data_IF_861195050156
#
_entry.id   IF_861195050156
#
_cell.length_a   1.000
_cell.length_b   1.000
_cell.length_c   1.000
_cell.angle_alpha   90.00
_cell.angle_beta   90.00
_cell.angle_gamma   90.00
#
_symmetry.space_group_name_H-M   'P 1'
#
loop_
_entity.id
_entity.type
_entity.pdbx_description
1 polymer ?
#
# COMPACT_ATOMS: atom_id res chain seq x y z
N UNK A 1 -1.71 4.71 -62.33
CA UNK A 1 -2.39 3.10 -63.38
C UNK A 1 -1.89 2.43 -62.30
N UNK A 2 -3.02 1.18 -61.87
CA UNK A 2 -4.63 0.79 -61.75
C UNK A 2 -4.30 0.11 -60.92
N UNK A 3 -5.21 1.24 -59.99
CA UNK A 3 -6.52 0.93 -59.45
C UNK A 3 -7.23 -0.90 -59.93
N UNK A 4 -8.65 -1.20 -59.07
CA UNK A 4 -9.38 -1.88 -58.88
C UNK A 4 -9.05 -3.42 -58.44
N UNK A 5 -9.91 -4.40 -57.11
CA UNK A 5 -11.06 -3.92 -56.41
C UNK A 5 -10.89 -5.28 -55.76
N UNK A 6 -11.92 -5.48 -55.31
CA UNK A 6 -12.15 -6.79 -54.36
C UNK A 6 -13.16 -7.80 -54.77
N UNK A 7 -13.16 -9.66 -54.37
CA UNK A 7 -14.19 -9.89 -54.45
C UNK A 7 -15.18 -10.11 -53.05
N UNK A 8 -16.28 -10.15 -53.34
CA UNK A 8 -17.18 -10.49 -52.35
C UNK A 8 -17.82 -12.09 -52.32
N UNK A 9 -18.23 -12.27 -51.17
CA UNK A 9 -19.33 -13.34 -50.78
C UNK A 9 -19.66 -14.77 -52.03
N UNK A 10 -20.08 -15.48 -50.96
CA UNK A 10 -21.86 -15.10 -50.98
C UNK A 10 -22.46 -16.01 -49.66
N UNK A 11 -23.38 -15.76 -48.80
CA UNK A 11 -24.26 -15.52 -47.95
C UNK A 11 -25.42 -17.17 -47.67
N UNK A 12 -25.18 -18.03 -47.25
CA UNK A 12 -26.61 -18.77 -46.88
C UNK A 12 -27.00 -18.45 -45.60
N UNK A 13 -28.19 -17.96 -45.37
CA UNK A 13 -29.05 -18.24 -43.97
C UNK A 13 -30.07 -19.11 -44.43
N UNK A 14 -30.36 -19.50 -43.34
CA UNK A 14 -32.05 -20.26 -43.16
C UNK A 14 -32.50 -21.08 -41.91
N UNK A 15 -32.81 -20.33 -40.39
CA UNK A 15 -34.02 -20.66 -40.62
C UNK A 15 -34.22 -21.65 -39.38
N UNK A 16 -33.99 -21.54 -38.21
CA UNK A 16 -35.35 -22.47 -37.39
C UNK A 16 -35.85 -21.72 -36.52
N UNK A 17 -36.73 -21.87 -35.92
CA UNK A 17 -38.02 -20.55 -35.21
C UNK A 17 -39.02 -21.65 -34.46
N UNK A 18 -39.11 -22.03 -33.47
CA UNK A 18 -40.17 -22.66 -32.70
C UNK A 18 -39.91 -22.55 -31.60
N UNK A 19 -40.23 -21.63 -30.17
CA UNK A 19 -41.16 -21.34 -29.31
C UNK A 19 -41.89 -22.44 -28.93
N UNK A 20 -42.03 -22.80 -27.47
CA UNK A 20 -43.13 -22.62 -26.31
C UNK A 20 -42.68 -22.90 -25.29
N UNK A 21 -43.64 -22.39 -24.28
CA UNK A 21 -43.24 -21.62 -23.00
C UNK A 21 -43.82 -22.88 -21.71
N UNK A 22 -43.80 -23.16 -20.73
CA UNK A 22 -44.25 -23.18 -19.55
C UNK A 22 -43.93 -23.14 -18.55
N UNK A 23 -43.51 -22.29 -17.47
CA UNK A 23 -44.57 -21.87 -16.15
C UNK A 23 -44.00 -22.96 -15.41
N UNK A 24 -43.37 -22.38 -14.15
CA UNK A 24 -43.38 -22.75 -12.44
C UNK A 24 -43.36 -23.73 -11.69
N UNK A 25 -42.32 -23.45 -10.94
CA UNK A 25 -43.08 -23.33 -9.31
C UNK A 25 -41.70 -23.16 -8.36
N UNK A 26 -42.05 -22.97 -7.49
CA UNK A 26 -40.59 -21.86 -6.36
C UNK A 26 -40.23 -22.95 -5.39
N UNK A 27 -39.60 -22.65 -5.02
CA UNK A 27 -39.33 -22.92 -3.34
C UNK A 27 -37.57 -22.53 -3.49
N UNK A 28 -37.23 -21.72 -2.00
CA UNK A 28 -36.69 -20.79 -1.12
C UNK A 28 -35.71 -22.24 -0.57
N UNK A 29 -34.12 -22.07 -0.54
CA UNK A 29 -33.54 -21.87 0.53
C UNK A 29 -32.13 -21.38 1.04
N UNK A 30 -32.96 -20.68 1.84
CA UNK A 30 -32.23 -20.25 3.24
C UNK A 30 -30.65 -20.29 3.13
N UNK A 31 -30.37 -18.81 3.34
CA UNK A 31 -28.82 -18.54 4.29
C UNK A 31 -28.57 -19.22 5.23
N UNK A 32 -27.85 -20.18 5.93
CA UNK A 32 -28.02 -20.25 7.07
C UNK A 32 -26.55 -19.12 7.79
N UNK A 33 -27.07 -18.34 8.45
CA UNK A 33 -26.29 -17.65 9.64
C UNK A 33 -26.48 -18.19 10.68
N UNK A 34 -25.43 -18.81 11.39
CA UNK A 34 -25.61 -19.09 12.98
C UNK A 34 -25.26 -17.64 13.50
N UNK A 35 -26.02 -17.14 14.39
CA UNK A 35 -26.28 -16.16 15.12
C UNK A 35 -26.59 -16.84 16.92
N UNK A 36 -25.55 -16.76 16.90
CA UNK A 36 -26.20 -17.61 18.78
C UNK A 36 -26.83 -16.16 19.79
N UNK A 37 -27.88 -16.97 20.14
CA UNK A 37 -28.84 -15.72 20.58
C UNK A 37 -28.21 -15.03 22.18
N UNK A 38 -28.02 -13.64 22.24
CA UNK A 38 -27.47 -13.64 23.65
C UNK A 38 -29.43 -13.16 24.31
N UNK A 39 -29.64 -14.13 25.65
CA UNK A 39 -30.77 -14.20 26.18
C UNK A 39 -30.97 -12.81 27.22
N UNK A 40 -31.89 -12.07 26.90
CA UNK A 40 -32.15 -10.43 27.90
C UNK A 40 -32.79 -10.85 29.29
N UNK A 41 -32.10 -10.27 30.32
CA UNK A 41 -32.88 -9.79 31.52
C UNK A 41 -32.73 -8.65 31.69
N UNK A 42 -33.73 -8.37 32.81
CA UNK A 42 -34.29 -6.90 32.42
C UNK A 42 -33.54 -5.10 33.01
N UNK A 43 -33.60 -4.70 31.96
CA UNK A 43 -33.92 -2.89 32.63
C UNK A 43 -33.11 -2.37 33.87
N UNK A 44 -31.63 -2.56 33.75
CA UNK A 44 -31.23 -1.37 34.92
C UNK A 44 -30.99 -0.30 33.74
N UNK A 45 -30.72 0.47 34.17
CA UNK A 45 -30.22 1.98 32.90
C UNK A 45 -28.64 1.57 32.96
N UNK A 46 -27.77 1.46 31.67
CA UNK A 46 -26.95 1.14 32.09
C UNK A 46 -26.57 2.06 31.44
N UNK A 47 -25.40 2.87 31.89
CA UNK A 47 -23.86 3.99 31.49
C UNK A 47 -23.82 3.32 30.06
N UNK A 48 -23.42 3.73 29.12
CA UNK A 48 -22.74 3.78 27.98
C UNK A 48 -21.69 3.22 28.01
N UNK A 49 -21.84 1.96 27.83
CA UNK A 49 -20.17 1.01 27.64
C UNK A 49 -19.31 1.84 26.42
N UNK A 50 -17.59 2.47 26.98
CA UNK A 50 -16.93 2.50 25.59
C UNK A 50 -16.95 1.54 24.58
N UNK A 51 -17.54 2.08 23.42
CA UNK A 51 -18.47 1.15 22.27
C UNK A 51 -16.56 0.19 21.79
N UNK A 52 -17.20 -1.53 21.59
CA UNK A 52 -16.30 -2.31 21.16
C UNK A 52 -15.29 -1.49 19.88
N UNK A 53 -14.40 -1.38 19.88
CA UNK A 53 -13.40 -0.85 18.56
C UNK A 53 -14.01 -1.85 17.32
N UNK A 54 -14.65 -0.86 16.72
CA UNK A 54 -15.89 -1.29 15.28
C UNK A 54 -14.12 -2.20 14.70
N UNK A 55 -14.83 -3.10 14.01
CA UNK A 55 -13.80 -3.88 12.97
C UNK A 55 -13.33 -3.21 11.95
N UNK A 56 -11.77 -3.25 11.74
CA UNK A 56 -10.97 -2.65 10.72
C UNK A 56 -11.43 -2.88 9.50
N UNK A 57 -11.82 -2.43 8.80
CA UNK A 57 -12.34 -2.41 7.33
C UNK A 57 -11.28 -2.19 6.35
N UNK A 58 -11.44 -3.00 4.81
CA UNK A 58 -10.49 -3.16 3.97
C UNK A 58 -10.67 -1.51 3.82
N UNK A 59 -9.01 -0.72 3.19
CA UNK A 59 -9.72 0.84 2.85
C UNK A 59 -9.97 0.56 1.55
N UNK A 60 -11.28 1.63 1.41
CA UNK A 60 -11.65 1.44 -0.57
C UNK A 60 -12.14 3.25 -0.53
N UNK A 61 -11.57 3.33 -1.44
CA UNK A 61 -11.30 4.83 -2.13
C UNK A 61 -12.51 4.78 -3.55
N UNK A 62 -13.35 5.32 -3.79
CA UNK A 62 -13.79 6.06 -5.06
C UNK A 62 -13.10 6.62 -6.10
N UNK A 63 -12.83 6.04 -7.18
CA UNK A 63 -11.62 6.76 -8.09
C UNK A 63 -12.65 6.64 -9.11
N UNK A 64 -12.68 7.84 -9.89
CA UNK A 64 -13.26 7.77 -11.35
C UNK A 64 -14.75 6.53 -11.64
N UNK A 65 -15.54 7.29 -10.83
CA UNK A 65 -16.74 5.90 -10.65
C UNK A 65 -16.29 4.28 -9.98
N UNK A 66 -14.91 4.44 -10.16
CA UNK A 66 -14.82 2.73 -9.24
C UNK A 66 -14.42 2.37 -7.82
N UNK A 67 -14.24 1.47 -7.15
CA UNK A 67 -13.53 1.23 -6.04
C UNK A 67 -11.91 0.76 -6.10
N UNK A 68 -11.69 1.03 -5.97
CA UNK A 68 -9.81 0.62 -5.18
C UNK A 68 -9.99 0.68 -4.05
N UNK A 69 -9.50 -0.78 -3.92
CA UNK A 69 -8.94 -1.94 -2.65
C UNK A 69 -7.14 -1.74 -2.61
N UNK A 70 -6.59 -0.94 -1.19
CA UNK A 70 -5.05 -1.09 -1.29
C UNK A 70 -4.46 -2.37 -0.47
N UNK A 71 -4.96 -3.60 -1.50
CA UNK A 71 -4.58 -4.71 -1.10
C UNK A 71 -4.01 -5.41 -2.18
N UNK A 72 -2.51 -5.42 -2.13
CA UNK A 72 -1.53 -5.96 -2.79
C UNK A 72 -0.94 -7.24 -2.50
N UNK A 73 -1.85 -8.09 -1.68
CA UNK A 73 -1.50 -9.26 -1.10
C UNK A 73 -0.95 -10.19 -2.13
N UNK A 74 -0.08 -11.01 -2.19
CA UNK A 74 0.03 -12.11 -2.76
C UNK A 74 -0.59 -13.06 -3.37
N UNK A 75 -1.90 -13.73 -2.37
CA UNK A 75 -2.78 -14.06 -3.03
C UNK A 75 -3.71 -13.29 -4.03
N UNK A 76 -3.57 -11.88 -3.86
CA UNK A 76 -4.46 -10.86 -4.86
C UNK A 76 -3.76 -10.59 -6.35
N UNK A 77 -4.97 -10.69 -7.34
CA UNK A 77 -3.98 -10.09 -8.85
C UNK A 77 -4.15 -8.73 -8.54
N UNK A 78 -3.05 -8.34 -9.40
CA UNK A 78 -2.91 -6.81 -9.39
C UNK A 78 -3.74 -5.87 -9.93
N UNK A 79 -4.38 -6.78 -10.83
CA UNK A 79 -5.88 -6.24 -11.31
C UNK A 79 -6.94 -6.90 -10.28
N UNK A 80 -7.73 -5.66 -9.75
CA UNK A 80 -9.21 -5.94 -9.62
C UNK A 80 -9.70 -6.59 -10.29
N UNK A 81 -10.73 -7.48 -9.62
CA UNK A 81 -11.16 -8.88 -10.84
C UNK A 81 -12.89 -7.84 -10.82
N UNK A 82 -13.13 -7.50 -10.02
CA UNK A 82 -14.66 -6.44 -9.57
C UNK A 82 -14.75 -5.53 -10.54
N UNK A 83 -13.71 -4.60 -10.86
CA UNK A 83 -13.63 -3.10 -11.14
C UNK A 83 -12.60 -3.32 -12.70
N UNK A 84 -11.89 -4.03 -12.99
CA UNK A 84 -10.81 -4.74 -14.05
C UNK A 84 -9.94 -3.82 -14.35
N UNK A 85 -9.82 -2.89 -13.23
CA UNK A 85 -8.43 -2.12 -12.42
C UNK A 85 -7.30 -2.23 -11.57
N UNK A 86 -6.53 -1.73 -11.81
CA UNK A 86 -5.44 -1.98 -10.91
C UNK A 86 -5.41 -0.84 -9.61
N UNK A 87 -5.34 -1.41 -8.28
CA UNK A 87 -5.45 -1.48 -6.92
C UNK A 87 -4.32 -0.25 -6.91
N UNK A 88 -3.12 -0.10 -7.70
CA UNK A 88 -2.04 0.60 -7.65
C UNK A 88 -2.33 1.84 -8.43
N UNK A 89 -1.51 3.22 -8.32
CA UNK A 89 -1.53 4.11 -9.03
C UNK A 89 -0.82 4.53 -10.02
N UNK A 90 0.98 3.90 -9.45
CA UNK A 90 2.02 3.55 -10.33
C UNK A 90 2.76 2.54 -9.82
N UNK A 91 3.24 2.08 -11.09
CA UNK A 91 4.79 1.19 -10.68
C UNK A 91 6.06 1.39 -11.36
N UNK A 92 7.14 2.06 -10.25
CA UNK A 92 8.34 2.31 -11.19
C UNK A 92 9.03 0.91 -10.39
N UNK A 93 10.08 0.75 -11.59
CA UNK A 93 11.19 -0.19 -11.98
C UNK A 93 12.12 -0.08 -13.08
N UNK A 94 13.12 -0.13 -13.29
CA UNK A 94 14.23 0.00 -13.72
C UNK A 94 13.89 1.18 -14.80
N UNK A 95 14.18 2.21 -14.27
CA UNK A 95 14.62 3.71 -14.27
C UNK A 95 12.65 4.26 -15.25
N UNK A 96 12.11 3.36 -15.31
CA UNK A 96 10.90 3.29 -15.77
C UNK A 96 9.56 3.60 -14.87
N UNK A 97 8.41 4.35 -15.43
CA UNK A 97 6.97 4.15 -14.62
C UNK A 97 6.11 3.41 -15.58
N UNK A 98 4.82 3.07 -14.97
CA UNK A 98 3.74 2.64 -15.82
C UNK A 98 2.65 3.55 -14.97
N UNK A 99 2.20 3.97 -15.65
CA UNK A 99 0.55 4.27 -15.04
C UNK A 99 -0.51 3.40 -14.56
N UNK A 100 -1.72 3.55 -14.09
CA UNK A 100 -2.34 2.89 -13.94
C UNK A 100 -3.35 1.91 -14.90
N UNK A 101 -3.32 2.64 -16.36
CA UNK A 101 -3.90 2.02 -17.29
C UNK A 101 -2.95 1.26 -18.08
N UNK A 102 -1.50 1.11 -17.62
CA UNK A 102 -0.35 0.25 -18.38
C UNK A 102 0.03 -1.06 -16.82
N UNK A 103 -0.78 -0.90 -15.73
CA UNK A 103 -0.20 -2.40 -14.97
C UNK A 103 -1.16 -3.01 -15.11
N UNK A 104 -0.68 -4.42 -15.77
CA UNK A 104 -1.54 -5.78 -15.89
C UNK A 104 -0.91 -7.08 -14.67
N UNK A 105 -1.97 -7.86 -14.60
CA UNK A 105 -1.76 -8.89 -13.66
C UNK A 105 -0.18 -9.48 -13.44
N UNK A 106 0.22 -9.50 -14.70
CA UNK A 106 1.76 -9.96 -14.65
C UNK A 106 2.60 -8.66 -13.96
N UNK A 107 1.83 -7.73 -13.32
CA UNK A 107 2.59 -6.65 -12.92
C UNK A 107 3.76 -5.64 -14.05
N UNK A 108 4.39 -5.93 -14.44
CA UNK A 108 5.28 -5.48 -15.26
C UNK A 108 5.60 -5.89 -16.36
N UNK A 109 5.40 -6.49 -16.86
CA UNK A 109 5.49 -8.13 -17.66
C UNK A 109 6.69 -8.21 -18.32
N UNK A 110 8.05 -8.15 -16.74
CA UNK A 110 9.16 -7.87 -16.57
C UNK A 110 9.37 -8.77 -15.41
N UNK A 111 10.72 -9.29 -14.89
CA UNK A 111 11.09 -9.93 -13.58
C UNK A 111 11.38 -9.18 -12.38
N UNK A 112 10.73 -7.82 -12.92
CA UNK A 112 11.09 -6.95 -11.34
C UNK A 112 10.12 -7.09 -10.71
N UNK A 113 8.78 -7.32 -11.11
CA UNK A 113 7.92 -7.68 -10.35
C UNK A 113 6.71 -8.59 -10.58
N UNK A 114 6.35 -9.36 -9.71
CA UNK A 114 5.22 -10.73 -10.24
C UNK A 114 4.20 -11.35 -9.01
N UNK A 115 3.88 -11.98 -9.27
CA UNK A 115 3.05 -13.21 -7.91
C UNK A 115 3.41 -14.74 -8.66
N UNK A 116 4.35 -14.54 -7.59
CA UNK A 116 4.96 -16.26 -7.07
C UNK A 116 4.64 -17.16 -6.39
N UNK A 117 4.92 -18.14 -6.69
CA UNK A 117 4.32 -19.53 -5.18
C UNK A 117 5.53 -19.52 -4.38
N UNK A 118 5.11 -19.27 -3.05
CA UNK A 118 6.64 -19.50 -2.24
C UNK A 118 5.88 -21.08 -1.62
N UNK A 119 6.75 -22.17 -1.86
CA UNK A 119 6.87 -23.37 -1.54
C UNK A 119 7.08 -23.12 0.05
N UNK A 120 7.40 -22.39 0.82
CA UNK A 120 7.86 -22.31 2.07
C UNK A 120 6.61 -22.44 2.99
N UNK A 121 5.84 -21.44 2.23
CA UNK A 121 4.13 -21.50 3.12
C UNK A 121 3.41 -21.69 2.33
N UNK A 122 3.83 -22.68 1.24
CA UNK A 122 2.52 -22.95 0.60
C UNK A 122 1.16 -21.58 0.03
N UNK A 123 1.59 -20.75 -0.71
CA UNK A 123 0.82 -19.94 -0.77
C UNK A 123 1.30 -18.48 -2.03
N UNK A 124 0.94 -18.10 -2.60
CA UNK A 124 1.48 -17.06 -3.62
C UNK A 124 1.73 -15.70 -2.81
N UNK A 125 2.91 -15.04 -3.08
CA UNK A 125 3.31 -14.12 -2.79
C UNK A 125 3.63 -12.78 -3.46
N UNK A 126 3.88 -11.33 -3.70
CA UNK A 126 3.95 -10.62 -4.62
C UNK A 126 5.96 -11.07 -3.91
N UNK A 127 6.43 -10.79 -5.33
CA UNK A 127 8.38 -10.84 -5.70
C UNK A 127 8.61 -9.46 -6.34
N UNK A 128 9.24 -8.64 -5.61
CA UNK A 128 9.98 -7.35 -6.13
C UNK A 128 11.21 -7.36 -6.25
N UNK A 129 11.86 -7.17 -7.27
CA UNK A 129 13.25 -7.21 -7.39
C UNK A 129 13.86 -5.89 -7.91
N UNK A 130 15.22 -5.67 -7.51
CA UNK A 130 15.86 -4.34 -8.14
C UNK A 130 17.17 -5.24 -8.60
N UNK A 131 17.69 -5.03 -10.06
CA UNK A 131 18.87 -5.27 -10.39
C UNK A 131 19.96 -4.82 -10.46
N UNK A 132 21.29 -5.06 -10.46
CA UNK A 132 22.61 -4.17 -10.52
C UNK A 132 22.40 -3.61 -11.87
N UNK A 133 21.75 -4.37 -12.72
CA UNK A 133 21.45 -3.68 -13.81
C UNK A 133 20.81 -2.52 -14.38
N UNK A 134 19.76 -2.44 -13.48
CA UNK A 134 18.69 -1.47 -13.56
C UNK A 134 19.21 -0.06 -13.76
N UNK A 135 18.42 0.78 -14.74
CA UNK A 135 18.70 2.30 -14.90
C UNK A 135 18.04 2.94 -13.72
N UNK A 136 19.12 3.76 -13.28
CA UNK A 136 18.03 5.30 -12.20
C UNK A 136 17.39 6.09 -12.66
N UNK A 137 16.36 6.19 -11.97
CA UNK A 137 15.44 7.65 -12.28
C UNK A 137 15.11 7.80 -11.13
N UNK A 138 15.37 8.07 -10.30
CA UNK A 138 15.32 8.77 -8.96
C UNK A 138 15.56 7.91 -7.93
N UNK A 139 16.53 6.95 -8.20
CA UNK A 139 17.09 6.26 -7.58
C UNK A 139 16.80 4.56 -7.98
N UNK A 140 17.19 3.55 -7.37
CA UNK A 140 17.42 1.80 -8.06
C UNK A 140 15.80 1.93 -7.25
N UNK A 141 14.75 1.17 -7.79
CA UNK A 141 13.44 0.95 -7.19
C UNK A 141 13.02 -0.43 -7.96
N UNK A 142 12.10 -1.02 -7.12
CA UNK A 142 10.64 -1.75 -7.71
C UNK A 142 9.74 -1.22 -6.70
N UNK A 143 8.42 -0.58 -7.20
CA UNK A 143 8.36 -0.05 -5.87
C UNK A 143 6.62 0.07 -6.74
N UNK A 144 5.38 -0.08 -5.43
CA UNK A 144 3.96 -0.15 -6.24
C UNK A 144 4.06 1.31 -5.29
N UNK A 145 3.10 1.89 -6.17
CA UNK A 145 2.69 3.37 -5.57
C UNK A 145 1.15 3.49 -5.28
N UNK A 146 0.95 3.56 -4.33
CA UNK A 146 -0.70 3.50 -4.24
C UNK A 146 -1.21 4.69 -4.32
N UNK A 147 -2.97 4.85 -5.13
CA UNK A 147 -3.93 5.97 -4.86
C UNK A 147 -3.03 6.82 -3.34
N UNK A 148 -3.82 8.28 -3.46
CA UNK A 148 -3.72 9.14 -2.08
C UNK A 148 -4.29 8.14 -1.32
N UNK A 149 -4.42 8.76 -0.20
CA UNK A 149 -4.62 8.58 1.18
C UNK A 149 -4.97 9.96 1.76
N UNK A 150 -6.33 10.13 2.39
CA UNK A 150 -7.09 11.23 3.03
C UNK A 150 -5.87 11.68 4.54
N UNK A 151 -6.09 12.70 4.74
CA UNK A 151 -5.45 13.12 6.19
C UNK A 151 -6.74 12.93 6.94
N UNK A 152 -6.71 13.31 8.39
CA UNK A 152 -7.48 13.04 9.58
C UNK A 152 -8.27 11.76 9.80
N UNK A 153 -7.60 10.55 9.26
CA UNK A 153 -8.41 9.38 9.44
C UNK A 153 -7.85 8.25 10.00
N UNK A 154 -8.02 7.22 11.05
CA UNK A 154 -7.47 6.19 11.11
C UNK A 154 -7.36 5.41 10.79
N UNK A 155 -5.83 5.22 9.82
CA UNK A 155 -5.55 3.83 9.04
C UNK A 155 -4.67 2.83 9.92
N UNK A 156 -4.58 1.64 8.87
CA UNK A 156 -3.71 0.23 9.63
C UNK A 156 -3.47 -0.17 8.46
N UNK A 157 -2.24 -0.13 8.23
CA UNK A 157 -1.68 -0.53 7.52
C UNK A 157 -0.99 -2.07 7.71
N UNK A 158 -0.84 -3.04 7.24
CA UNK A 158 -0.23 -4.25 7.49
C UNK A 158 0.66 -4.67 6.23
N UNK A 159 2.01 -5.34 6.57
CA UNK A 159 2.54 -5.67 5.73
C UNK A 159 3.56 -7.34 6.15
N UNK A 160 3.47 -7.98 5.54
CA UNK A 160 4.09 -9.13 6.04
C UNK A 160 5.27 -9.74 4.86
N UNK A 161 6.87 -9.58 4.96
CA UNK A 161 7.48 -9.40 4.19
C UNK A 161 8.83 -10.55 4.85
N UNK A 162 9.53 -11.12 3.29
CA UNK A 162 10.64 -11.90 3.93
C UNK A 162 11.68 -10.83 2.50
N UNK A 163 12.64 -11.43 3.30
CA UNK A 163 14.63 -10.94 2.39
C UNK A 163 14.67 -12.34 1.91
N UNK A 164 14.86 -12.28 0.60
CA UNK A 164 15.56 -13.27 0.27
C UNK A 164 16.64 -14.37 0.95
N UNK A 165 16.58 -15.45 0.93
CA UNK A 165 17.61 -15.99 2.14
C UNK A 165 18.96 -15.84 1.56
N UNK A 166 19.26 -15.54 0.18
CA UNK A 166 20.37 -15.01 0.17
C UNK A 166 21.34 -13.73 0.29
N UNK A 167 20.13 -12.95 1.29
CA UNK A 167 20.37 -11.62 1.31
C UNK A 167 21.62 -11.26 1.94
N UNK A 168 22.63 -10.50 0.66
CA UNK A 168 23.24 -9.75 1.41
C UNK A 168 23.30 -8.71 2.50
N UNK A 169 23.60 -8.49 3.92
CA UNK A 169 23.19 -7.65 4.72
C UNK A 169 24.49 -6.61 4.88
N UNK A 170 26.09 -7.66 4.78
CA UNK A 170 26.81 -6.18 4.73
C UNK A 170 27.43 -5.94 3.40
N UNK A 171 26.55 -5.79 2.30
CA UNK A 171 26.35 -4.62 0.91
C UNK A 171 27.01 -3.53 1.57
N UNK A 172 27.73 -2.87 1.41
CA UNK A 172 28.20 -1.34 1.65
C UNK A 172 27.21 -0.52 0.84
N UNK A 173 26.34 -0.43 -0.13
CA UNK A 173 25.41 0.54 -0.81
C UNK A 173 23.74 -0.26 -0.26
N UNK A 174 23.72 -0.94 0.45
CA UNK A 174 22.62 -2.17 0.89
C UNK A 174 21.15 -1.58 1.43
N UNK A 175 21.27 -0.61 2.06
CA UNK A 175 19.66 0.10 2.99
C UNK A 175 18.73 0.37 1.66
N UNK A 176 17.08 -0.13 1.97
CA UNK A 176 16.37 0.62 1.64
C UNK A 176 15.19 0.53 1.87
N UNK A 177 14.15 1.34 1.70
CA UNK A 177 12.80 1.12 2.17
C UNK A 177 11.54 0.11 1.31
N UNK A 178 11.03 -0.59 2.50
CA UNK A 178 9.96 -1.60 2.05
C UNK A 178 8.92 -0.40 2.17
N UNK A 179 8.59 0.53 2.77
CA UNK A 179 7.19 1.20 2.79
C UNK A 179 7.41 2.21 3.74
N UNK A 180 6.54 3.34 2.47
CA UNK A 180 6.71 4.96 2.83
C UNK A 180 5.18 5.50 2.70
N UNK A 181 5.57 6.79 3.53
CA UNK A 181 4.46 7.33 3.17
C UNK A 181 5.20 8.61 2.83
N UNK A 182 4.61 9.09 1.52
CA UNK A 182 4.63 10.55 0.55
C UNK A 182 4.51 11.61 0.36
N UNK A 183 5.08 12.62 0.67
CA UNK A 183 4.47 14.12 0.53
C UNK A 183 4.59 14.02 -1.15
N UNK A 184 4.07 15.03 -1.64
CA UNK A 184 3.74 15.65 -3.08
C UNK A 184 4.69 17.03 -2.96
N UNK A 185 5.47 17.16 -3.27
CA UNK A 185 6.75 18.11 -2.94
C UNK A 185 6.59 19.03 -4.19
N UNK A 186 6.47 20.25 -3.82
CA UNK A 186 6.88 21.26 -4.97
C UNK A 186 7.97 21.23 -5.34
N UNK A 187 7.95 22.16 -6.57
CA UNK A 187 8.87 22.40 -7.40
C UNK A 187 10.59 21.99 -7.07
N UNK A 188 10.59 23.30 -6.18
CA UNK A 188 11.49 23.52 -5.24
C UNK A 188 11.56 23.09 -3.64
N UNK A 189 10.81 21.85 -3.70
CA UNK A 189 11.08 21.09 -2.67
C UNK A 189 11.73 19.60 -2.79
N UNK A 190 12.86 19.01 -2.10
CA UNK A 190 13.39 17.79 -1.82
C UNK A 190 11.99 17.27 -0.98
N UNK A 191 11.48 16.35 -1.56
CA UNK A 191 10.64 15.24 -0.48
C UNK A 191 10.87 13.75 -0.31
N UNK A 192 11.79 13.87 1.41
CA UNK A 192 11.47 12.76 1.99
C UNK A 192 10.66 11.76 1.84
N UNK A 193 10.66 10.96 2.11
CA UNK A 193 9.53 9.68 2.76
C UNK A 193 9.12 11.16 4.32
N UNK A 194 8.17 11.10 4.74
CA UNK A 194 7.73 11.94 6.21
C UNK A 194 7.48 10.69 7.35
N UNK A 195 7.19 9.08 6.27
CA UNK A 195 7.35 8.01 7.11
C UNK A 195 7.83 6.93 6.94
N UNK A 196 8.89 6.08 7.05
CA UNK A 196 9.39 5.19 6.39
C UNK A 196 9.77 3.70 7.32
N UNK A 197 9.45 2.48 6.73
CA UNK A 197 10.53 1.53 7.03
C UNK A 197 10.82 0.81 5.96
N UNK A 198 12.39 0.80 6.70
CA UNK A 198 13.40 0.24 5.87
C UNK A 198 14.65 -0.74 6.89
N UNK A 199 15.73 -1.29 5.42
CA UNK A 199 16.44 -2.43 6.24
C UNK A 199 17.60 -1.42 5.67
N UNK A 200 18.58 -1.18 7.08
CA UNK A 200 19.86 -1.12 7.24
C UNK A 200 20.96 -2.21 7.96
N UNK A 201 21.95 -2.87 7.12
CA UNK A 201 22.24 -3.96 7.63
C UNK A 201 21.30 -5.22 8.23
N UNK A 202 21.64 -5.67 9.04
CA UNK A 202 20.16 -6.30 9.98
C UNK A 202 19.48 -6.42 11.01
N UNK A 203 19.17 -4.72 10.67
CA UNK A 203 18.16 -3.75 11.20
C UNK A 203 16.94 -3.76 10.38
N UNK A 204 15.76 -3.61 10.79
CA UNK A 204 14.72 -3.19 10.64
C UNK A 204 14.82 -1.80 11.01
N UNK A 205 14.53 -0.62 10.63
CA UNK A 205 14.26 0.80 11.17
C UNK A 205 13.16 1.56 11.13
N UNK A 206 12.36 2.21 11.54
CA UNK A 206 11.26 2.80 11.48
C UNK A 206 11.83 4.40 11.44
N UNK A 207 11.12 5.57 10.69
CA UNK A 207 11.88 6.51 10.28
C UNK A 207 10.25 7.76 10.83
N UNK A 208 10.20 8.82 10.66
CA UNK A 208 9.53 10.53 11.01
C UNK A 208 10.72 11.50 10.46
N UNK A 209 10.03 11.89 9.26
CA UNK A 209 10.73 12.75 9.04
C UNK A 209 9.94 13.98 9.21
N UNK A 210 10.14 15.16 10.14
CA UNK A 210 9.22 16.69 9.56
C UNK A 210 10.11 17.58 9.47
N UNK A 211 9.29 18.63 8.66
CA UNK A 211 10.29 19.65 8.12
C UNK A 211 10.60 20.43 9.80
N UNK A 212 11.80 20.63 9.80
CA UNK A 212 12.37 21.53 10.66
C UNK A 212 12.11 23.11 10.99
N UNK A 213 11.89 23.70 9.74
CA UNK A 213 11.16 25.01 9.60
C UNK A 213 9.85 24.51 10.01
N UNK A 214 8.96 23.83 9.56
CA UNK A 214 7.54 23.62 10.76
C UNK A 214 7.57 23.07 11.19
N UNK A 215 8.76 22.53 12.29
CA UNK A 215 8.46 21.93 14.00
C UNK A 215 8.73 23.37 14.63
N UNK A 216 9.36 24.21 13.85
CA UNK A 216 9.52 25.69 14.56
C UNK A 216 8.47 26.65 14.40
N UNK A 217 7.47 26.54 13.06
CA UNK A 217 6.42 27.28 13.01
C UNK A 217 5.64 28.02 13.97
N UNK A 218 5.21 29.72 14.10
CA UNK A 218 4.63 30.10 14.87
C UNK A 218 2.98 30.51 14.88
N UNK A 219 2.75 30.14 13.84
CA UNK A 219 1.82 30.22 13.33
C UNK A 219 1.17 28.66 12.45
N UNK A 220 -0.07 28.46 12.30
CA UNK A 220 -0.36 27.40 11.11
C UNK A 220 -2.19 28.15 10.61
N UNK A 221 -1.93 27.19 9.46
CA UNK A 221 -0.84 27.16 8.44
C UNK A 221 0.21 27.77 8.08
N UNK A 222 1.11 27.69 7.80
CA UNK A 222 2.40 28.38 7.44
C UNK A 222 3.00 27.58 6.32
N UNK A 223 3.66 28.62 4.89
CA UNK A 223 4.57 28.44 4.30
C UNK A 223 5.79 27.46 4.91
N UNK A 224 5.93 26.56 4.21
CA UNK A 224 7.10 25.58 4.38
C UNK A 224 8.29 25.17 3.64
N UNK A 225 9.57 25.42 3.43
CA UNK A 225 10.72 25.06 2.36
C UNK A 225 10.79 23.65 3.23
N UNK A 226 11.06 22.08 2.22
CA UNK A 226 11.48 21.14 2.83
C UNK A 226 12.83 21.20 1.96
N UNK A 227 14.24 21.20 2.67
CA UNK A 227 15.12 20.97 2.15
C UNK A 227 15.40 19.66 2.08
N UNK A 228 16.88 19.12 1.56
CA UNK A 228 17.43 17.49 1.55
C UNK A 228 17.62 17.25 2.94
N UNK A 229 18.11 18.20 3.87
CA UNK A 229 18.84 17.82 5.26
C UNK A 229 17.89 18.52 6.80
N UNK A 230 17.09 19.60 6.00
CA UNK A 230 16.86 20.25 7.33
C UNK A 230 15.05 19.32 7.76
N UNK A 231 15.56 18.43 8.62
CA UNK A 231 14.25 18.08 9.15
C UNK A 231 14.60 17.27 10.30
N UNK A 232 13.74 17.96 11.47
CA UNK A 232 13.91 17.17 12.82
C UNK A 232 13.60 15.53 12.74
N UNK A 233 14.63 14.81 13.43
CA UNK A 233 14.63 13.34 13.44
C UNK A 233 14.29 12.62 14.83
N UNK A 234 13.27 11.84 14.54
CA UNK A 234 13.25 11.29 15.88
C UNK A 234 14.05 9.95 15.88
N UNK A 235 14.34 9.38 17.15
CA UNK A 235 15.21 8.50 17.15
C UNK A 235 14.32 7.03 17.85
N UNK A 236 14.29 6.00 17.39
CA UNK A 236 13.45 5.17 17.49
C UNK A 236 14.61 3.67 17.48
N UNK A 237 13.85 2.90 18.44
CA UNK A 237 14.71 1.88 18.71
C UNK A 237 14.72 0.47 17.58
N UNK A 238 15.52 0.28 17.31
CA UNK A 238 15.39 -0.79 15.75
C UNK A 238 15.55 -2.14 15.86
N UNK A 239 15.19 -3.21 15.06
CA UNK A 239 14.54 -4.27 15.65
C UNK A 239 15.80 -5.27 14.66
N UNK A 240 16.25 -6.22 15.08
CA UNK A 240 17.27 -7.13 13.88
C UNK A 240 16.00 -7.74 13.07
N UNK A 241 16.58 -7.99 12.31
CA UNK A 241 15.75 -8.77 11.45
C UNK A 241 16.43 -10.17 10.13
N UNK A 242 15.80 -11.25 10.07
CA UNK A 242 16.91 -12.46 9.62
C UNK A 242 16.09 -12.64 8.32
N UNK A 243 17.12 -12.46 7.26
CA UNK A 243 16.74 -13.26 6.02
C UNK A 243 15.90 -14.73 5.91
N UNK A 244 15.35 -14.93 4.76
CA UNK A 244 14.63 -16.12 4.77
C UNK A 244 13.02 -16.40 5.51
N UNK A 245 12.83 -15.93 6.03
CA UNK A 245 11.64 -15.53 7.13
C UNK A 245 10.87 -14.50 6.98
N UNK A 246 9.72 -14.58 7.32
CA UNK A 246 8.47 -13.81 6.81
C UNK A 246 8.66 -13.18 8.51
N UNK A 247 8.30 -11.95 8.25
CA UNK A 247 8.30 -10.43 9.57
C UNK A 247 7.24 -9.86 9.32
N UNK A 248 6.15 -9.69 10.29
CA UNK A 248 4.75 -9.30 10.21
C UNK A 248 4.89 -7.89 10.90
N UNK A 249 4.76 -6.68 10.21
CA UNK A 249 4.97 -5.32 10.78
C UNK A 249 3.35 -4.73 10.29
N UNK A 250 2.94 -4.31 11.46
CA UNK A 250 1.07 -3.33 11.51
C UNK A 250 1.50 -2.24 11.90
N UNK A 251 1.21 -1.45 11.12
CA UNK A 251 1.20 0.22 11.25
C UNK A 251 -0.01 0.84 11.25
N UNK A 252 -0.44 1.08 12.96
CA UNK A 252 -1.84 2.05 13.08
C UNK A 252 -0.87 3.50 13.23
N UNK A 253 -1.64 4.50 11.79
CA UNK A 253 -1.53 5.64 12.31
C UNK A 253 -2.57 6.62 12.06
N UNK A 254 -2.24 7.91 12.84
CA UNK A 254 -3.27 9.37 11.76
C UNK A 254 -2.27 9.83 11.32
N UNK A 255 -2.75 10.36 9.86
CA UNK A 255 -1.83 11.13 8.68
C UNK A 255 -2.53 12.22 9.30
N UNK A 256 -1.55 13.46 9.88
CA UNK A 256 -2.23 14.81 10.05
C UNK A 256 -0.50 15.26 10.56
N UNK A 257 -0.21 16.67 9.73
CA UNK A 257 0.61 17.17 8.90
C UNK A 257 0.72 18.43 10.63
N UNK A 258 0.08 18.69 11.54
CA UNK A 258 0.23 19.64 12.11
C UNK A 258 0.86 19.47 12.76
N UNK A 259 1.57 20.22 13.88
CA UNK A 259 2.32 20.48 15.50
C UNK A 259 1.30 19.98 16.49
N UNK A 260 2.05 19.66 17.41
CA UNK A 260 0.68 19.49 18.43
C UNK A 260 0.29 20.68 18.90
N UNK A 261 1.16 22.03 19.13
CA UNK A 261 0.74 23.47 19.61
C UNK A 261 -0.18 23.68 18.94
N UNK A 262 -0.25 23.54 17.63
CA UNK A 262 -2.20 23.47 16.36
C UNK A 262 -2.67 22.57 16.65
N UNK A 263 -2.89 22.17 17.67
CA UNK A 263 -3.88 20.88 17.98
C UNK A 263 -3.99 19.74 16.79
N UNK A 264 -2.30 19.67 16.42
CA UNK A 264 -2.13 18.12 15.83
C UNK A 264 -2.43 17.13 16.35
N UNK A 265 -2.93 15.99 15.71
CA UNK A 265 -3.10 14.71 16.38
C UNK A 265 -2.42 13.47 15.74
N UNK A 266 -1.84 13.85 15.03
CA UNK A 266 -0.60 12.38 14.49
C UNK A 266 -0.08 11.62 15.45
N UNK A 267 -0.32 10.35 15.18
CA UNK A 267 0.43 9.23 15.64
C UNK A 267 0.95 8.27 14.72
N UNK A 268 1.63 7.90 15.04
CA UNK A 268 2.25 5.96 14.67
C UNK A 268 2.46 4.98 15.82
N UNK A 269 1.81 3.91 15.44
CA UNK A 269 1.86 2.78 16.25
C UNK A 269 2.74 1.63 15.71
N UNK A 270 3.89 0.86 15.76
CA UNK A 270 3.76 -0.29 15.20
C UNK A 270 4.41 -1.15 16.02
N UNK A 271 3.52 -2.61 15.28
CA UNK A 271 4.15 -4.01 15.89
C UNK A 271 4.93 -4.82 14.42
N UNK A 272 5.84 -5.19 15.39
CA UNK A 272 6.76 -6.52 14.93
C UNK A 272 6.01 -7.97 15.27
N UNK A 273 6.29 -8.75 14.38
CA UNK A 273 5.47 -10.28 14.50
C UNK A 273 4.62 -10.15 15.86
N UNK A 274 3.29 -9.01 15.97
CA UNK A 274 2.38 -8.83 17.18
C UNK A 274 2.74 -8.74 18.19
N UNK A 275 4.62 -8.21 18.42
CA UNK A 275 5.19 -7.40 19.80
C UNK A 275 5.02 -5.56 19.13
N UNK A 276 4.64 -5.08 20.46
CA UNK A 276 5.28 -3.76 20.24
C UNK A 276 6.16 -3.17 20.26
N UNK A 277 6.37 -1.52 19.47
CA UNK A 277 7.96 -1.79 18.82
C UNK A 277 7.55 0.01 19.14
N UNK A 278 7.33 0.74 18.05
CA UNK A 278 7.08 1.93 17.99
C UNK A 278 5.96 2.93 18.90
N UNK A 279 6.26 3.48 19.69
CA UNK A 279 5.03 4.75 19.55
C UNK A 279 5.54 5.81 19.38
N UNK A 280 4.45 6.54 18.50
CA UNK A 280 5.07 8.29 18.01
C UNK A 280 3.53 8.59 17.87
N UNK A 281 3.38 10.49 18.58
CA UNK A 281 3.20 11.09 18.69
C UNK A 281 3.57 12.28 18.38
N UNK A 282 2.90 13.05 17.56
CA UNK A 282 3.14 14.17 16.68
C UNK A 282 3.13 13.96 15.00
N UNK A 283 2.96 14.99 14.23
CA UNK A 283 3.39 15.05 13.02
C UNK A 283 3.56 13.82 12.32
N UNK A 284 2.74 13.19 11.41
CA UNK A 284 2.91 11.96 10.42
C UNK A 284 2.96 12.17 8.90
N UNK A 285 2.42 13.57 8.26
CA UNK A 285 2.48 14.18 7.10
C UNK A 285 3.27 15.20 6.91
N UNK A 286 3.88 15.52 5.65
CA UNK A 286 4.36 17.48 5.23
C UNK A 286 3.39 17.78 4.91
N UNK A 287 3.68 19.02 5.54
CA UNK A 287 2.60 20.63 5.76
C UNK A 287 3.11 20.97 4.09
N UNK A 288 2.18 22.02 3.84
CA UNK A 288 2.17 22.80 2.43
C UNK A 288 2.90 21.72 1.17
N UNK A 289 2.34 20.62 0.66
CA UNK A 289 2.37 20.36 -0.75
C UNK A 289 1.55 20.17 -1.49
N UNK A 290 1.81 20.26 -2.72
CA UNK A 290 1.21 19.99 -4.21
C UNK A 290 -0.66 19.14 -4.34
N UNK A 291 -0.36 18.17 -3.97
CA UNK A 291 -1.09 17.01 -3.86
C UNK A 291 -1.26 15.99 -2.87
N UNK A 292 -2.21 15.20 -2.17
CA UNK A 292 -2.45 14.26 -1.31
C UNK A 292 -1.28 13.50 -1.01
N UNK A 293 -0.67 13.12 0.38
CA UNK A 293 0.02 11.85 0.30
C UNK A 293 -0.36 10.59 -0.50
N UNK A 294 0.33 9.96 -0.52
CA UNK A 294 0.47 8.52 -0.87
C UNK A 294 1.41 7.53 -0.20
N UNK A 295 1.18 6.22 -0.27
CA UNK A 295 1.80 5.13 0.74
C UNK A 295 2.49 4.45 -0.59
N UNK A 296 3.38 4.35 -0.83
CA UNK A 296 4.63 3.38 -1.42
C UNK A 296 4.95 2.47 -0.95
N UNK A 297 4.73 0.70 -1.62
CA UNK A 297 5.38 0.17 -0.88
C UNK A 297 6.47 -1.05 -1.66
N UNK A 298 7.32 -1.47 -1.73
CA UNK A 298 8.31 -2.31 -2.71
C UNK A 298 10.36 -2.70 -2.23
N UNK A 299 11.02 -2.38 -3.01
CA UNK A 299 12.07 -2.32 -2.38
C UNK A 299 12.33 -0.89 -3.26
N UNK A 300 13.01 0.23 -2.43
CA UNK A 300 13.65 1.20 -2.78
C UNK A 300 15.30 1.40 -2.42
N UNK A 301 16.35 1.09 -3.10
CA UNK A 301 17.33 1.15 -2.55
C UNK A 301 17.90 3.03 -2.86
N UNK A 302 18.12 3.26 -1.64
CA UNK A 302 18.58 4.47 -1.26
C UNK A 302 20.00 4.84 -1.46
N UNK A 303 20.57 4.20 -0.87
CA UNK A 303 22.35 4.59 -0.54
C UNK A 303 23.38 3.91 -1.76
N UNK A 304 22.67 3.73 -3.16
CA UNK A 304 23.56 3.33 -4.18
C UNK A 304 22.71 2.20 -4.98
N UNK A 305 23.65 1.48 -5.84
CA UNK A 305 23.33 0.50 -6.85
C UNK A 305 23.94 -0.24 -6.04
N UNK A 306 22.62 -1.72 -6.08
CA UNK A 306 22.93 -2.70 -5.84
C UNK A 306 24.02 -3.07 -6.69
N UNK A 307 24.69 -4.34 -5.47
CA UNK A 307 25.79 -5.19 -6.06
C UNK A 307 25.35 -6.78 -6.50
N UNK A 308 23.89 -6.52 -5.92
CA UNK A 308 23.37 -8.12 -6.33
C UNK A 308 22.19 -7.48 -6.33
N UNK A 309 21.53 -8.89 -6.91
CA UNK A 309 20.01 -8.63 -6.70
C UNK A 309 19.26 -8.76 -5.50
N UNK A 310 18.46 -7.46 -5.12
CA UNK A 310 17.51 -7.13 -4.12
C UNK A 310 16.38 -7.74 -4.19
N UNK A 311 15.79 -9.43 -3.66
CA UNK A 311 14.53 -9.75 -3.75
C UNK A 311 13.96 -9.73 -2.43
N UNK A 312 12.66 -8.92 -2.66
CA UNK A 312 11.66 -9.08 -1.25
C UNK A 312 10.37 -9.59 -1.66
N UNK A 313 10.32 -10.55 -1.29
CA UNK A 313 8.52 -11.42 -1.10
C UNK A 313 7.82 -10.93 -0.15
N UNK A 314 6.23 -9.84 -0.43
CA UNK A 314 5.59 -9.80 0.15
C UNK A 314 3.92 -10.61 0.37
N UNK A 315 3.76 -11.48 1.73
CA UNK A 315 3.14 -12.28 1.64
C UNK A 315 1.58 -10.99 1.64
N UNK A 316 1.44 -10.20 2.21
CA UNK A 316 0.40 -9.55 2.72
C UNK A 316 1.19 -7.91 3.08
N UNK A 317 0.41 -7.13 1.92
CA UNK A 317 0.46 -5.48 1.70
C UNK A 317 -0.57 -4.80 2.09
N UNK A 318 -1.63 -4.38 2.71
CA UNK A 318 -2.57 -4.27 2.87
C UNK A 318 -2.74 -2.76 3.75
N UNK A 319 -3.99 -1.91 3.01
CA UNK A 319 -4.32 -0.83 3.90
C UNK A 319 -5.52 -0.91 4.75
N UNK A 320 -6.11 -0.34 5.69
CA UNK A 320 -7.31 -0.87 6.10
C UNK A 320 -7.55 0.82 6.83
N UNK A 321 -8.53 1.28 6.76
CA UNK A 321 -9.49 2.30 7.21
C UNK A 321 -10.29 1.98 8.47
N UNK A 322 -9.65 2.75 9.97
CA UNK A 322 -10.97 2.46 11.19
C UNK A 322 -11.92 3.58 10.95
N UNK A 323 -13.21 2.99 11.02
CA UNK A 323 -14.46 4.13 10.85
C UNK A 323 -14.82 4.18 12.12
N UNK A 324 -15.36 5.45 12.45
CA UNK A 324 -16.24 5.25 13.84
C UNK A 324 -17.81 4.49 13.82
N UNK A 325 -17.52 4.10 14.64
CA UNK A 325 -19.06 3.11 14.35
C UNK A 325 -19.91 4.21 14.66
N UNK A 326 -21.45 4.07 14.03
CA UNK A 326 -22.64 5.09 13.79
C UNK A 326 -23.44 5.04 14.98
#
# INVERSE_FOLDING_TARGET
MSCHQPVMRPAHSAHRMQRRAARTWVALLSNTVIAAPCLAHPVHAAVPSPGCPCSPVTYQRQMQGEVRTYAFDGSRPFINPGTGKPDAAYLDFDGRGLSDGQITNAGSNTPHIGKVFDPGIGQSVTRVQVFPGDRQRYGYRTQLNAYAIGPYRHYVYELEFKLDPQWDFEMPEGAGVLWQVKGHAKPYQTGHAVMSLGVVGHQLRFTVLYPATAARARRWPSPVAWGRDDYARVAFPVRSIDAGRYHRVRIAFYPDERPVRFGGKGYARLWLDGQPWIRYTGPTLHPDQLAPHRIDFGWYQWEGRPQSVRTVYFRTAHLYEQRPCP
#
